data_IF_210339027375
#
_entry.id   IF_210339027375
#
_cell.length_a   1.000
_cell.length_b   1.000
_cell.length_c   1.000
_cell.angle_alpha   90.00
_cell.angle_beta   90.00
_cell.angle_gamma   90.00
#
_symmetry.space_group_name_H-M   'P 1'
#
loop_
_entity.id
_entity.type
_entity.pdbx_description
1 polymer ?
#
# COMPACT_ATOMS: atom_id res chain seq x y z
N UNK A 1 18.27 -15.03 8.31
CA UNK A 1 19.70 -15.41 8.89
C UNK A 1 19.78 -14.88 10.25
N UNK A 2 19.75 -16.16 10.92
CA UNK A 2 19.82 -15.80 12.20
C UNK A 2 20.80 -15.26 13.19
N UNK A 3 21.02 -13.98 13.92
CA UNK A 3 22.46 -13.35 14.15
C UNK A 3 23.37 -13.92 15.25
N UNK A 4 22.89 -15.09 15.88
CA UNK A 4 23.80 -15.49 16.90
C UNK A 4 23.58 -14.56 17.90
N UNK A 5 22.74 -13.54 18.09
CA UNK A 5 22.29 -12.89 19.57
C UNK A 5 21.58 -13.74 20.16
N UNK A 6 21.70 -13.45 21.52
CA UNK A 6 20.35 -14.13 21.81
C UNK A 6 19.37 -12.64 22.21
N UNK A 7 18.72 -11.83 20.71
CA UNK A 7 18.28 -10.52 20.90
C UNK A 7 16.89 -11.16 22.40
N UNK A 8 17.43 -9.79 23.25
CA UNK A 8 16.39 -9.87 24.06
C UNK A 8 15.26 -10.10 23.20
N UNK A 9 13.98 -10.42 23.73
CA UNK A 9 12.64 -10.41 23.18
C UNK A 9 12.04 -8.55 23.23
N UNK A 10 12.69 -7.86 24.07
CA UNK A 10 12.36 -6.68 23.85
C UNK A 10 12.82 -5.70 22.55
N UNK A 11 14.19 -6.14 22.15
CA UNK A 11 14.71 -5.52 20.90
C UNK A 11 14.09 -6.26 19.71
N UNK A 12 13.45 -7.19 19.84
CA UNK A 12 12.74 -8.03 18.65
C UNK A 12 11.76 -7.07 17.76
N UNK A 13 12.35 -6.38 16.56
CA UNK A 13 11.51 -5.84 15.59
C UNK A 13 11.28 -6.33 14.42
N UNK A 14 11.02 -7.31 14.17
CA UNK A 14 10.88 -8.63 13.22
C UNK A 14 9.06 -7.90 12.76
N UNK A 15 8.42 -8.05 12.10
CA UNK A 15 7.52 -8.23 11.63
C UNK A 15 6.26 -9.43 12.30
N UNK A 16 5.54 -9.60 12.58
CA UNK A 16 4.29 -10.68 13.16
C UNK A 16 3.98 -11.34 11.79
N UNK A 17 4.28 -12.46 12.36
CA UNK A 17 4.42 -14.08 11.80
C UNK A 17 2.71 -13.64 10.78
N UNK A 18 1.59 -13.22 11.36
CA UNK A 18 0.24 -13.71 10.87
C UNK A 18 0.09 -12.72 9.66
N UNK A 19 1.04 -11.05 9.58
CA UNK A 19 0.83 -10.26 8.67
C UNK A 19 1.85 -10.77 7.39
N UNK A 20 2.82 -11.10 7.58
CA UNK A 20 3.40 -11.77 6.17
C UNK A 20 2.18 -12.20 4.84
N UNK A 21 1.77 -12.62 5.19
CA UNK A 21 0.56 -13.17 4.29
C UNK A 21 -0.08 -11.79 3.61
N UNK A 22 0.08 -10.86 4.38
CA UNK A 22 -0.85 -9.31 3.96
C UNK A 22 0.41 -8.75 3.26
N UNK A 23 1.55 -8.41 3.88
CA UNK A 23 2.84 -7.91 3.34
C UNK A 23 3.24 -8.36 2.05
N UNK A 24 3.67 -9.78 1.52
CA UNK A 24 3.18 -10.60 0.34
C UNK A 24 2.67 -9.94 -0.94
N UNK A 25 1.30 -10.12 -0.16
CA UNK A 25 0.31 -9.59 -0.90
C UNK A 25 0.03 -7.98 -1.45
N UNK A 26 0.70 -6.95 -0.64
CA UNK A 26 0.84 -6.14 -0.93
C UNK A 26 2.00 -5.94 -1.79
N UNK A 27 3.25 -6.26 -1.62
CA UNK A 27 4.45 -6.23 -2.59
C UNK A 27 3.71 -6.37 -4.15
N UNK A 28 3.30 -7.96 -3.90
CA UNK A 28 3.06 -8.52 -5.25
C UNK A 28 2.10 -7.38 -6.44
N UNK A 29 0.71 -6.81 -5.70
CA UNK A 29 0.00 -5.92 -5.75
C UNK A 29 0.49 -5.10 -6.48
N UNK A 30 1.40 -3.99 -6.11
CA UNK A 30 2.52 -2.99 -6.27
C UNK A 30 3.34 -3.49 -7.99
N UNK A 31 3.71 -4.72 -7.70
CA UNK A 31 4.32 -5.01 -8.46
C UNK A 31 3.59 -5.41 -10.02
N UNK A 32 2.67 -6.20 -9.67
CA UNK A 32 2.14 -6.47 -10.82
C UNK A 32 0.86 -5.09 -11.70
N UNK A 33 0.42 -4.74 -10.59
CA UNK A 33 -0.55 -3.74 -10.96
C UNK A 33 -0.49 -2.30 -11.15
N UNK A 34 0.10 -2.06 -10.19
CA UNK A 34 0.68 -0.37 -10.09
C UNK A 34 1.92 0.00 -10.17
N UNK A 35 2.75 -0.52 -10.95
CA UNK A 35 4.01 -0.51 -11.38
C UNK A 35 3.83 -0.39 -12.91
N UNK A 36 3.20 -1.13 -13.93
CA UNK A 36 3.05 -1.06 -14.84
C UNK A 36 2.31 0.55 -15.27
N UNK A 37 1.18 0.84 -14.31
CA UNK A 37 0.94 2.15 -14.84
C UNK A 37 0.65 2.92 -14.74
N UNK A 38 2.24 3.11 -13.90
CA UNK A 38 3.06 4.57 -13.18
C UNK A 38 3.38 5.58 -14.28
N UNK A 39 4.14 4.45 -15.53
CA UNK A 39 4.71 5.96 -16.13
C UNK A 39 3.83 6.55 -16.78
N UNK A 40 2.86 6.19 -17.37
CA UNK A 40 1.46 6.22 -18.00
C UNK A 40 0.60 6.89 -17.26
N UNK A 41 0.63 6.91 -16.29
CA UNK A 41 -0.22 8.16 -14.99
C UNK A 41 0.29 9.50 -15.50
N UNK A 42 1.77 9.18 -14.97
CA UNK A 42 2.27 10.58 -14.99
C UNK A 42 2.38 11.07 -16.78
N UNK A 43 2.82 10.28 -17.30
CA UNK A 43 2.61 11.21 -19.23
C UNK A 43 1.22 11.73 -19.29
N UNK A 44 0.25 11.22 -19.35
CA UNK A 44 -1.39 11.39 -19.26
C UNK A 44 -1.24 12.98 -18.39
N UNK A 45 -0.73 13.31 -17.06
CA UNK A 45 -0.42 14.00 -16.55
C UNK A 45 0.50 15.36 -16.85
N UNK A 46 1.08 15.34 -18.27
CA UNK A 46 1.90 16.23 -18.41
C UNK A 46 1.27 17.80 -18.98
N UNK A 47 1.62 18.84 -19.04
CA UNK A 47 0.92 19.65 -19.48
C UNK A 47 -0.45 20.09 -18.96
N UNK A 48 -0.70 19.66 -17.29
CA UNK A 48 -1.90 19.91 -17.02
C UNK A 48 -2.49 20.98 -16.55
N UNK A 49 -3.68 21.63 -16.90
CA UNK A 49 -3.82 23.25 -16.96
C UNK A 49 -3.77 23.71 -15.27
N UNK A 50 -4.52 22.59 -14.11
CA UNK A 50 -4.41 22.61 -13.06
C UNK A 50 -3.16 21.58 -12.60
N UNK A 51 -2.29 22.49 -11.65
CA UNK A 51 -0.89 21.37 -10.72
C UNK A 51 -1.82 20.10 -10.12
N UNK A 52 -2.97 20.58 -9.09
CA UNK A 52 -3.62 20.12 -8.37
C UNK A 52 -4.77 18.90 -8.67
N UNK A 53 -4.88 19.09 -10.31
CA UNK A 53 -6.20 18.35 -10.82
C UNK A 53 -5.76 16.82 -11.60
N UNK A 54 -6.39 16.75 -12.11
CA UNK A 54 -5.89 15.46 -12.99
C UNK A 54 -6.49 16.11 -14.59
N UNK A 55 -5.57 14.73 -15.57
CA UNK A 55 -5.98 15.19 -16.52
C UNK A 55 -6.09 14.33 -17.12
N UNK A 56 -7.43 14.13 -18.28
CA UNK A 56 -7.91 13.21 -18.98
C UNK A 56 -7.24 11.75 -18.76
N UNK A 57 -7.55 10.83 -18.65
CA UNK A 57 -7.65 9.20 -18.43
C UNK A 57 -6.80 9.05 -17.53
N UNK A 58 -6.31 10.19 -16.03
CA UNK A 58 -5.61 9.48 -14.89
C UNK A 58 -6.58 9.01 -14.05
N UNK A 59 -7.86 9.43 -13.92
CA UNK A 59 -8.34 8.74 -12.92
C UNK A 59 -8.98 7.46 -13.31
N UNK A 60 -9.48 7.18 -14.49
CA UNK A 60 -9.97 5.79 -15.97
C UNK A 60 -8.91 4.79 -14.73
N UNK A 61 -7.51 5.18 -15.51
CA UNK A 61 -6.69 4.30 -15.12
C UNK A 61 -6.26 3.98 -13.63
N UNK A 62 -6.46 5.09 -12.79
CA UNK A 62 -6.46 5.01 -11.10
C UNK A 62 -7.43 3.98 -10.32
N UNK A 63 -8.95 4.49 -11.03
CA UNK A 63 -9.62 3.55 -10.74
C UNK A 63 -9.83 2.20 -11.26
N UNK A 64 -9.26 1.74 -12.56
CA UNK A 64 -9.49 0.23 -12.99
C UNK A 64 -8.18 -0.41 -11.76
N UNK A 65 -7.22 0.31 -10.95
CA UNK A 65 -6.45 -0.41 -10.50
C UNK A 65 -6.81 -0.56 -8.83
N UNK A 66 -7.74 0.91 -8.71
CA UNK A 66 -8.25 0.67 -7.08
C UNK A 66 -9.68 -0.16 -7.25
N UNK A 67 -10.05 -0.76 -8.55
CA UNK A 67 -11.31 -1.99 -8.55
C UNK A 67 -10.60 -3.52 -8.62
N UNK A 68 -9.36 -3.31 -9.05
CA UNK A 68 -8.52 -4.89 -8.71
C UNK A 68 -8.26 -4.74 -7.19
N UNK A 69 -7.78 -4.08 -6.21
CA UNK A 69 -7.24 -3.48 -5.25
C UNK A 69 -8.82 -4.07 -4.59
N UNK A 70 -9.60 -3.80 -4.48
CA UNK A 70 -11.14 -4.32 -3.78
C UNK A 70 -11.70 -5.55 -4.14
N UNK A 71 -11.23 -6.26 -5.53
CA UNK A 71 -11.89 -7.66 -5.76
C UNK A 71 -10.51 -8.50 -5.41
N UNK A 72 -9.18 -8.30 -4.84
CA UNK A 72 -7.92 -8.75 -3.77
C UNK A 72 -8.22 -8.44 -2.67
N UNK A 73 -9.16 -7.78 -2.11
CA UNK A 73 -9.78 -7.49 -0.58
C UNK A 73 -8.25 -6.64 -0.10
N UNK A 74 -7.50 -5.99 -1.19
CA UNK A 74 -6.16 -4.95 -0.28
C UNK A 74 -6.61 -3.83 -0.17
N UNK A 75 -8.48 -3.47 -0.11
CA UNK A 75 -8.51 -1.75 0.00
C UNK A 75 -8.74 -2.18 1.60
N UNK A 76 -7.68 -0.65 1.73
CA UNK A 76 -8.43 -0.06 3.52
C UNK A 76 -7.95 -1.30 4.26
N UNK A 77 -7.01 -2.41 4.29
CA UNK A 77 -6.19 -3.31 4.88
C UNK A 77 -5.68 -2.69 6.42
N UNK A 78 -5.54 -1.14 6.44
CA UNK A 78 -4.85 -0.46 7.76
C UNK A 78 -6.39 -0.54 8.46
N UNK A 79 -7.35 -0.44 8.24
CA UNK A 79 -8.76 0.04 9.16
C UNK A 79 -8.62 -1.35 10.08
N UNK A 80 -8.77 -1.39 11.32
CA UNK A 80 -9.38 -2.07 12.06
C UNK A 80 -10.51 -3.20 11.88
N UNK A 81 -10.22 -4.75 11.70
CA UNK A 81 -11.66 -5.49 11.71
C UNK A 81 -12.44 -5.34 12.35
N UNK A 82 -13.87 -5.13 11.73
CA UNK A 82 -15.04 -4.86 12.08
C UNK A 82 -15.52 -5.34 13.19
N UNK A 83 -15.42 -6.82 13.12
CA UNK A 83 -15.78 -7.64 14.12
C UNK A 83 -15.12 -7.63 15.62
N UNK A 84 -13.51 -7.94 15.45
CA UNK A 84 -13.05 -8.16 16.49
C UNK A 84 -12.55 -6.59 16.45
N UNK A 85 -12.50 -5.52 16.02
CA UNK A 85 -11.88 -4.06 16.49
C UNK A 85 -10.44 -3.88 16.12
N UNK A 86 -9.51 -5.54 16.22
CA UNK A 86 -8.09 -5.43 15.90
C UNK A 86 -7.57 -4.31 14.49
N UNK A 87 -6.90 -3.90 14.85
CA UNK A 87 -6.23 -3.23 13.61
C UNK A 87 -4.43 -4.23 13.28
N UNK A 88 -3.76 -3.38 12.29
CA UNK A 88 -2.35 -3.53 12.42
C UNK A 88 -1.55 -2.93 13.40
N UNK A 89 -0.59 -3.63 14.24
CA UNK A 89 0.85 -2.96 14.63
C UNK A 89 1.28 -1.96 13.96
N UNK A 90 1.76 -0.91 15.06
CA UNK A 90 2.26 0.27 13.99
C UNK A 90 3.69 -0.10 13.37
N UNK A 91 4.39 -1.38 14.00
CA UNK A 91 5.39 -2.12 13.87
C UNK A 91 5.05 -2.91 12.20
N UNK A 92 4.19 -3.66 12.53
CA UNK A 92 3.95 -4.26 10.86
C UNK A 92 3.32 -3.62 10.00
N UNK A 93 2.64 -2.25 10.22
CA UNK A 93 2.56 -1.45 9.40
C UNK A 93 3.35 -0.59 8.87
N UNK A 94 4.62 -0.52 9.46
CA UNK A 94 5.65 0.17 8.89
C UNK A 94 6.38 -0.17 7.89
N UNK A 95 6.43 -1.48 7.99
CA UNK A 95 6.84 -2.64 7.21
C UNK A 95 5.91 -2.29 6.09
N UNK A 96 4.73 -2.30 5.85
CA UNK A 96 3.73 -2.06 4.55
C UNK A 96 4.24 -1.08 4.41
N UNK A 97 4.19 0.15 4.85
CA UNK A 97 4.17 1.55 4.25
C UNK A 97 5.63 1.78 3.71
N UNK A 98 7.00 1.17 3.90
CA UNK A 98 8.00 0.65 3.58
C UNK A 98 7.60 0.69 1.89
N UNK A 99 6.99 -0.44 1.53
CA UNK A 99 6.34 -0.96 0.33
C UNK A 99 5.65 0.07 -0.31
N UNK A 100 4.59 0.36 0.12
CA UNK A 100 3.72 1.10 -0.27
C UNK A 100 4.32 2.84 -0.77
N UNK A 101 4.84 3.28 -0.05
CA UNK A 101 5.89 4.26 -0.65
C UNK A 101 7.25 4.21 -1.44
N UNK A 102 7.55 3.27 -1.91
CA UNK A 102 8.47 2.94 -3.27
C UNK A 102 7.73 3.52 -4.59
N UNK A 103 6.30 3.14 -4.25
CA UNK A 103 5.51 3.99 -6.20
C UNK A 103 4.60 4.92 -5.15
N UNK A 104 4.44 6.41 -5.60
CA UNK A 104 4.03 7.32 -5.52
C UNK A 104 2.35 6.89 -5.55
N UNK A 105 2.07 6.12 -6.40
CA UNK A 105 0.78 6.10 -6.67
C UNK A 105 -0.38 4.29 -5.62
N UNK A 106 0.87 3.59 -5.21
CA UNK A 106 0.49 2.84 -4.35
C UNK A 106 -0.33 3.04 -3.21
N UNK A 107 -0.46 3.66 -2.21
CA UNK A 107 -0.91 4.16 -1.13
C UNK A 107 -2.16 4.56 -1.95
N UNK A 108 -2.41 5.21 -2.72
CA UNK A 108 -3.67 5.88 -3.48
C UNK A 108 -4.83 4.68 -4.52
N UNK A 109 -3.89 3.95 -4.60
CA UNK A 109 -4.62 2.34 -5.47
C UNK A 109 -4.76 1.41 -4.68
N UNK A 110 -4.87 1.28 -3.01
CA UNK A 110 -4.85 0.43 -1.78
C UNK A 110 -5.99 1.36 -1.03
N UNK A 111 -6.41 2.61 -1.70
CA UNK A 111 -7.22 3.77 -0.37
C UNK A 111 -6.32 3.71 0.62
N UNK A 112 -4.79 3.83 1.02
CA UNK A 112 -4.37 3.99 1.76
C UNK A 112 -3.19 5.46 1.96
N UNK A 113 -4.10 6.29 1.41
CA UNK A 113 -3.50 7.58 1.37
C UNK A 113 -3.91 8.07 2.49
N UNK A 114 -3.20 9.38 3.23
CA UNK A 114 -3.60 9.86 4.60
C UNK A 114 -4.55 10.89 3.40
N UNK A 115 -5.91 11.39 3.87
CA UNK A 115 -6.39 10.99 5.79
C UNK A 115 -7.41 9.53 5.86
N UNK A 116 -7.12 8.31 4.75
CA UNK A 116 -7.85 7.52 5.08
C UNK A 116 -7.02 7.05 5.89
N UNK A 117 -5.93 6.93 6.11
CA UNK A 117 -5.01 6.29 7.19
C UNK A 117 -4.96 6.75 8.18
N UNK A 118 -5.88 6.70 9.29
CA UNK A 118 -6.29 6.88 10.55
C UNK A 118 -6.13 8.53 10.74
#
# INVERSE_FOLDING_TARGET
>A
MHSGIATDDAMNLAMSDHVLPLYEAVKKFIATEVDPITEEFYALGEGRADRWGYAPGQLELLESVKNKAKASGLWNFFLPNAETGEGLSNLDYAYIATELGKNPLASECLNCSAPDTG
#
